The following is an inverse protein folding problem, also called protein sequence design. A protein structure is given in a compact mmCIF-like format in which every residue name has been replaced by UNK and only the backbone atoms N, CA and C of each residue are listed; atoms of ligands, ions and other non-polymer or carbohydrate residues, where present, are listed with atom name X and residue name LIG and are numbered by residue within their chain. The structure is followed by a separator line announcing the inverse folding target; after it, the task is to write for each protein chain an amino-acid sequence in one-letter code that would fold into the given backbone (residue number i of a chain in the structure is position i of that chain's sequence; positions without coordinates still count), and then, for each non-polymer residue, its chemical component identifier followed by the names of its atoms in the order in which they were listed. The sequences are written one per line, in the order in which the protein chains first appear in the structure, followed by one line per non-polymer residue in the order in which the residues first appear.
data_IF_479680878236
#
_entry.id   IF_479680878236
#
_cell.length_a   1.000
_cell.length_b   1.000
_cell.length_c   1.000
_cell.angle_alpha   90.00
_cell.angle_beta   90.00
_cell.angle_gamma   90.00
#
_symmetry.space_group_name_H-M   'P 1'
#
loop_
_entity.id
_entity.type
_entity.pdbx_description
1 polymer ?
#
# COMPACT_ATOMS: atom_id res chain seq x y z
N UNK A 1 -38.50 28.57 -48.45
CA UNK A 1 -36.83 28.41 -48.51
C UNK A 1 -36.74 27.66 -46.96
N UNK A 2 -37.30 28.37 -45.96
CA UNK A 2 -36.62 28.39 -44.57
C UNK A 2 -37.32 27.29 -43.59
N UNK A 3 -38.18 26.66 -44.50
CA UNK A 3 -38.59 25.43 -43.73
C UNK A 3 -38.28 24.10 -44.15
N UNK A 4 -37.42 23.99 -45.65
CA UNK A 4 -36.66 23.05 -46.53
C UNK A 4 -35.19 22.61 -45.16
N UNK A 5 -34.78 23.38 -45.02
CA UNK A 5 -33.27 24.32 -44.37
C UNK A 5 -33.82 23.00 -43.09
N UNK A 6 -34.81 23.28 -42.23
CA UNK A 6 -34.71 22.50 -41.11
C UNK A 6 -34.86 20.72 -41.02
N UNK A 7 -35.35 20.19 -41.93
CA UNK A 7 -36.23 18.98 -42.47
C UNK A 7 -34.72 18.62 -42.60
N UNK A 8 -33.49 18.87 -43.80
CA UNK A 8 -32.26 18.73 -43.73
C UNK A 8 -31.45 18.50 -42.94
N UNK A 9 -31.90 19.62 -42.16
CA UNK A 9 -30.80 19.40 -40.39
C UNK A 9 -31.05 18.12 -39.97
N UNK A 10 -32.24 18.29 -39.84
CA UNK A 10 -32.89 16.60 -38.93
C UNK A 10 -32.59 15.19 -39.40
N UNK A 11 -32.45 15.23 -40.92
CA UNK A 11 -31.90 14.38 -41.75
C UNK A 11 -30.57 13.70 -41.62
N UNK A 12 -29.98 15.31 -41.85
CA UNK A 12 -28.55 14.94 -41.85
C UNK A 12 -28.08 14.77 -40.57
N UNK A 13 -28.88 15.24 -39.60
CA UNK A 13 -28.32 14.40 -37.96
C UNK A 13 -28.71 13.32 -37.52
N UNK A 14 -29.98 12.55 -37.79
CA UNK A 14 -30.01 11.10 -37.80
C UNK A 14 -29.38 10.49 -38.92
N UNK A 15 -29.20 10.66 -40.21
CA UNK A 15 -27.78 10.34 -40.77
C UNK A 15 -26.64 10.07 -40.10
N UNK A 16 -26.12 11.48 -39.82
CA UNK A 16 -24.65 10.89 -38.47
C UNK A 16 -24.87 10.07 -37.50
N UNK A 17 -25.80 10.30 -37.23
CA UNK A 17 -26.23 8.96 -36.07
C UNK A 17 -26.34 7.98 -36.13
N UNK A 18 -26.65 7.29 -37.36
CA UNK A 18 -26.79 6.15 -38.14
C UNK A 18 -25.48 5.57 -38.64
N UNK A 19 -24.77 6.35 -39.38
CA UNK A 19 -23.22 6.29 -39.63
C UNK A 19 -22.35 5.91 -38.10
N UNK A 20 -22.81 6.90 -37.28
CA UNK A 20 -22.21 6.64 -36.16
C UNK A 20 -22.42 5.00 -35.56
N UNK A 21 -23.89 4.71 -35.50
CA UNK A 21 -24.09 3.21 -35.67
C UNK A 21 -23.51 1.68 -35.78
N UNK A 22 -23.54 2.59 -37.32
CA UNK A 22 -22.93 1.52 -38.21
C UNK A 22 -21.07 1.45 -38.03
N UNK A 23 -20.60 2.50 -38.02
CA UNK A 23 -18.97 2.43 -37.36
C UNK A 23 -18.58 1.55 -36.04
N UNK A 24 -19.84 2.30 -35.27
CA UNK A 24 -19.55 1.49 -33.99
C UNK A 24 -19.59 -0.58 -33.99
N UNK A 25 -19.73 -0.54 -35.09
CA UNK A 25 -20.39 -2.08 -35.09
C UNK A 25 -19.08 -2.76 -35.12
N UNK A 26 -17.91 -2.94 -36.19
CA UNK A 26 -16.72 -3.04 -36.23
C UNK A 26 -15.60 -3.03 -35.15
N UNK A 27 -15.69 -2.19 -34.20
CA UNK A 27 -15.01 -1.67 -33.21
C UNK A 27 -15.52 -2.39 -31.93
N UNK A 28 -17.05 -2.44 -31.87
CA UNK A 28 -16.89 -3.84 -30.90
C UNK A 28 -17.28 -4.31 -30.78
N UNK A 29 -16.80 -5.14 -32.48
CA UNK A 29 -16.40 -6.58 -32.87
C UNK A 29 -15.28 -7.19 -32.67
N UNK A 30 -14.14 -5.41 -33.21
CA UNK A 30 -12.67 -5.72 -32.55
C UNK A 30 -12.83 -5.76 -30.86
N UNK A 31 -13.17 -4.72 -30.38
CA UNK A 31 -13.24 -4.79 -28.83
C UNK A 31 -13.64 -6.07 -28.41
N UNK A 32 -14.64 -6.51 -28.51
CA UNK A 32 -15.18 -8.44 -28.22
C UNK A 32 -13.86 -9.09 -28.49
N UNK A 33 -13.35 -9.52 -29.71
CA UNK A 33 -12.13 -9.89 -29.91
C UNK A 33 -11.35 -9.65 -28.67
N UNK A 34 -11.11 -8.65 -28.79
CA UNK A 34 -9.71 -8.49 -27.47
C UNK A 34 -9.78 -8.07 -26.22
N UNK A 35 -11.20 -8.74 -25.49
CA UNK A 35 -11.95 -9.17 -24.64
C UNK A 35 -11.83 -10.24 -24.09
N UNK A 36 -12.25 -11.34 -25.28
CA UNK A 36 -12.27 -12.91 -25.08
C UNK A 36 -10.46 -13.22 -25.29
N UNK A 37 -10.12 -12.80 -25.88
CA UNK A 37 -8.37 -13.08 -26.06
C UNK A 37 -7.95 -12.62 -24.74
N UNK A 38 -8.31 -11.70 -24.22
CA UNK A 38 -7.85 -11.05 -22.98
C UNK A 38 -7.96 -11.75 -21.36
N UNK A 39 -9.03 -12.24 -21.21
CA UNK A 39 -9.74 -13.40 -20.57
C UNK A 39 -8.93 -14.91 -20.81
N UNK A 40 -8.35 -15.27 -21.64
CA UNK A 40 -7.59 -16.71 -21.65
C UNK A 40 -6.34 -16.11 -21.43
N UNK A 41 -5.61 -14.91 -22.09
CA UNK A 41 -4.16 -15.05 -21.91
C UNK A 41 -4.03 -14.67 -19.88
N UNK A 42 -5.03 -13.76 -19.35
CA UNK A 42 -5.22 -13.84 -17.91
C UNK A 42 -5.60 -15.21 -17.06
N UNK A 43 -6.02 -16.01 -17.90
CA UNK A 43 -6.32 -17.33 -16.94
C UNK A 43 -5.39 -18.16 -17.18
N UNK A 44 -3.92 -18.23 -18.10
CA UNK A 44 -2.74 -18.78 -18.40
C UNK A 44 -2.38 -18.08 -17.64
N UNK A 45 -1.86 -16.97 -17.60
CA UNK A 45 -0.61 -16.38 -17.05
C UNK A 45 -0.85 -16.53 -14.86
N UNK A 46 -2.31 -16.54 -14.67
CA UNK A 46 -2.94 -16.36 -13.36
C UNK A 46 -2.18 -17.93 -12.60
N UNK A 47 -2.24 -18.94 -13.65
CA UNK A 47 -2.24 -20.57 -13.04
C UNK A 47 -0.57 -20.60 -13.23
N UNK A 48 0.24 -19.54 -14.33
CA UNK A 48 2.03 -19.37 -14.33
C UNK A 48 2.30 -19.26 -12.86
N UNK A 49 1.77 -17.89 -12.30
CA UNK A 49 2.06 -17.24 -11.40
C UNK A 49 1.62 -17.89 -10.03
N UNK A 50 0.61 -18.47 -10.17
CA UNK A 50 0.23 -19.79 -8.68
C UNK A 50 1.47 -20.85 -8.67
N UNK A 51 1.65 -21.53 -9.81
CA UNK A 51 2.55 -22.85 -9.82
C UNK A 51 4.35 -21.96 -9.36
N UNK A 52 4.35 -20.80 -10.06
CA UNK A 52 5.81 -19.92 -9.47
C UNK A 52 5.79 -20.11 -8.37
N UNK A 53 4.99 -19.26 -7.50
CA UNK A 53 4.83 -19.08 -6.09
C UNK A 53 4.63 -20.28 -5.12
N UNK A 54 3.93 -21.43 -5.87
CA UNK A 54 4.33 -22.71 -5.07
C UNK A 54 5.45 -23.08 -5.20
N UNK A 55 6.24 -23.08 -5.99
CA UNK A 55 7.57 -23.41 -6.54
C UNK A 55 8.80 -22.74 -5.47
N UNK A 56 8.31 -21.60 -4.99
CA UNK A 56 9.07 -20.68 -3.98
C UNK A 56 9.09 -20.97 -3.02
N UNK A 57 7.99 -21.86 -2.70
CA UNK A 57 7.45 -21.83 -0.88
C UNK A 57 7.05 -20.43 0.15
N UNK A 58 6.31 -19.60 -0.72
CA UNK A 58 6.76 -18.34 -0.03
C UNK A 58 5.69 -18.63 1.29
N UNK A 59 4.43 -19.46 0.78
CA UNK A 59 3.88 -19.72 2.30
C UNK A 59 5.00 -20.24 3.22
N UNK A 60 6.21 -20.66 3.13
CA UNK A 60 6.06 -21.59 4.29
C UNK A 60 7.42 -20.09 4.74
N UNK A 61 8.08 -19.46 4.13
CA UNK A 61 8.57 -18.31 4.43
C UNK A 61 7.56 -17.29 4.91
N UNK A 62 6.33 -17.47 4.90
CA UNK A 62 5.31 -16.54 5.80
C UNK A 62 5.12 -17.15 7.06
N UNK A 63 4.77 -18.29 7.04
CA UNK A 63 4.85 -19.32 8.49
C UNK A 63 6.00 -19.28 8.85
N UNK A 64 7.39 -18.98 9.12
CA UNK A 64 8.48 -18.96 9.85
C UNK A 64 8.63 -17.35 10.26
N UNK A 65 7.98 -16.60 9.64
CA UNK A 65 8.39 -14.92 9.97
C UNK A 65 6.86 -14.64 10.91
N UNK A 66 6.05 -16.14 11.40
CA UNK A 66 5.15 -15.86 12.48
C UNK A 66 3.66 -14.92 11.91
N UNK A 67 3.37 -15.10 10.80
CA UNK A 67 2.36 -14.68 10.29
C UNK A 67 1.40 -15.87 10.33
N UNK A 68 1.42 -16.70 10.37
CA UNK A 68 0.61 -17.99 10.67
C UNK A 68 -0.78 -17.69 11.62
N UNK A 69 -0.24 -17.35 12.90
CA UNK A 69 -0.95 -17.24 13.73
C UNK A 69 -2.07 -15.86 13.67
N UNK A 70 -2.13 -15.30 12.65
CA UNK A 70 -2.50 -14.01 12.81
C UNK A 70 -3.73 -14.92 11.34
N UNK A 71 -3.48 -15.61 10.79
CA UNK A 71 -4.38 -16.44 9.12
C UNK A 71 -5.08 -17.43 9.73
N UNK A 72 -4.53 -18.00 10.58
CA UNK A 72 -5.38 -19.15 11.51
C UNK A 72 -6.35 -18.72 12.06
N UNK A 73 -6.15 -17.34 13.37
CA UNK A 73 -7.09 -17.15 14.09
C UNK A 73 -8.37 -16.52 12.93
N UNK A 74 -7.95 -16.01 11.94
CA UNK A 74 -9.21 -15.59 11.08
C UNK A 74 -10.31 -16.58 10.19
N UNK A 75 -9.66 -17.89 10.35
CA UNK A 75 -9.72 -19.26 9.84
C UNK A 75 -9.32 -19.29 8.37
N UNK A 76 -8.57 -18.75 7.81
CA UNK A 76 -7.96 -18.55 6.36
C UNK A 76 -6.57 -19.40 6.46
N UNK A 77 -6.75 -20.72 5.72
CA UNK A 77 -4.91 -20.74 5.40
C UNK A 77 -4.10 -19.79 4.41
N UNK A 78 -3.24 -20.08 5.00
CA UNK A 78 -2.17 -19.03 4.09
C UNK A 78 -2.02 -19.80 2.90
N UNK A 79 -2.33 -19.18 1.11
CA UNK A 79 -2.29 -19.86 0.25
C UNK A 79 -2.14 -18.32 -0.93
N UNK A 80 -0.53 -18.17 -0.35
CA UNK A 80 -0.37 -16.89 -1.43
C UNK A 80 -0.28 -16.83 -2.56
N UNK A 81 0.08 -18.41 -3.04
CA UNK A 81 0.19 -18.62 -4.54
C UNK A 81 -1.49 -18.55 -5.55
N UNK A 82 -2.40 -18.49 -4.76
CA UNK A 82 -3.85 -18.30 -5.78
C UNK A 82 -4.43 -16.85 -5.23
N UNK A 83 -3.54 -17.04 -4.37
CA UNK A 83 -3.91 -14.94 -3.45
C UNK A 83 -3.22 -14.19 -4.98
N UNK A 84 -2.20 -14.24 -5.01
CA UNK A 84 -1.15 -13.53 -5.99
C UNK A 84 -1.26 -13.83 -7.49
N UNK A 85 -2.41 -15.13 -7.90
CA UNK A 85 -3.02 -15.03 -8.92
C UNK A 85 -3.87 -15.02 -9.35
N UNK A 86 -4.79 -14.73 -8.32
CA UNK A 86 -5.97 -13.76 -8.64
C UNK A 86 -5.78 -12.71 -9.06
N UNK A 87 -5.29 -12.21 -7.92
CA UNK A 87 -4.67 -10.74 -8.14
C UNK A 87 -4.03 -10.23 -9.84
N UNK A 88 -3.28 -11.00 -10.26
CA UNK A 88 -2.62 -10.63 -11.58
C UNK A 88 -3.55 -11.15 -12.35
N UNK A 89 -4.20 -12.13 -12.28
CA UNK A 89 -5.98 -12.22 -13.17
C UNK A 89 -6.63 -11.22 -13.10
N UNK A 90 -7.05 -10.67 -12.49
CA UNK A 90 -7.73 -9.20 -12.07
C UNK A 90 -6.99 -7.33 -12.65
N UNK A 91 -5.72 -8.20 -11.97
CA UNK A 91 -4.85 -6.93 -13.10
C UNK A 91 -4.91 -6.89 -14.99
N UNK A 92 -4.99 -7.84 -14.77
CA UNK A 92 -4.88 -8.13 -16.47
C UNK A 92 -6.50 -8.32 -16.91
N UNK A 93 -7.06 -8.65 -16.54
CA UNK A 93 -8.48 -7.95 -16.76
C UNK A 93 -8.94 -6.62 -17.08
N UNK A 94 -8.55 -5.58 -15.91
CA UNK A 94 -8.56 -4.60 -16.04
C UNK A 94 -7.62 -3.74 -16.96
N UNK A 95 -6.37 -4.34 -17.75
CA UNK A 95 -5.71 -3.79 -18.40
C UNK A 95 -6.14 -4.33 -20.02
N UNK A 96 -7.26 -5.51 -20.18
CA UNK A 96 -7.72 -5.40 -21.45
C UNK A 96 -9.40 -4.75 -21.26
N UNK A 97 -9.84 -4.75 -20.32
CA UNK A 97 -10.88 -4.03 -20.47
C UNK A 97 -10.59 -2.39 -20.50
N UNK A 98 -9.42 -2.21 -20.06
CA UNK A 98 -9.39 -0.94 -20.65
C UNK A 98 -8.42 -0.32 -22.06
N UNK A 99 -7.97 -1.82 -22.90
CA UNK A 99 -7.67 -1.66 -24.57
C UNK A 99 -8.85 -1.87 -24.68
N UNK A 100 -10.46 -2.35 -24.62
CA UNK A 100 -11.85 -2.74 -25.00
C UNK A 100 -12.32 -0.76 -24.74
N UNK A 101 -12.26 -0.29 -23.70
CA UNK A 101 -12.92 0.96 -23.42
C UNK A 101 -11.52 2.06 -24.38
N UNK A 102 -10.65 1.99 -24.55
CA UNK A 102 -9.89 2.85 -25.72
C UNK A 102 -10.27 2.02 -27.46
N UNK A 103 -10.62 1.27 -27.66
CA UNK A 103 -11.23 0.76 -28.58
C UNK A 103 -12.08 0.97 -29.09
N UNK A 104 -13.38 1.33 -27.97
CA UNK A 104 -14.83 1.89 -27.69
C UNK A 104 -14.80 3.41 -27.78
N UNK A 105 -13.72 4.17 -27.56
CA UNK A 105 -13.65 5.75 -27.36
C UNK A 105 -14.67 5.73 -26.36
N UNK A 106 -14.11 4.73 -25.00
CA UNK A 106 -14.76 5.49 -23.51
C UNK A 106 -13.64 6.15 -22.92
N UNK A 107 -13.43 7.20 -23.39
CA UNK A 107 -12.58 7.79 -22.61
C UNK A 107 -12.36 8.03 -20.98
N UNK A 108 -13.72 8.39 -20.58
CA UNK A 108 -13.93 8.59 -19.36
C UNK A 108 -13.51 7.25 -18.01
N UNK A 109 -13.63 6.18 -18.80
CA UNK A 109 -13.81 4.92 -18.36
C UNK A 109 -12.11 4.53 -18.53
N UNK A 110 -11.75 4.88 -19.92
CA UNK A 110 -10.50 4.25 -19.60
C UNK A 110 -9.22 5.23 -18.84
N UNK A 111 -9.76 6.73 -18.18
CA UNK A 111 -8.91 7.54 -17.39
C UNK A 111 -8.97 6.98 -16.09
N UNK A 112 -10.24 6.24 -15.86
CA UNK A 112 -10.30 5.58 -14.66
C UNK A 112 -9.75 4.36 -14.58
N UNK A 113 -9.33 3.43 -15.37
CA UNK A 113 -8.83 2.20 -15.13
C UNK A 113 -7.10 2.42 -15.23
N UNK A 114 -6.97 3.58 -15.81
CA UNK A 114 -5.54 4.06 -15.90
C UNK A 114 -5.21 4.62 -14.65
N UNK A 115 -6.16 4.91 -14.02
CA UNK A 115 -5.53 5.71 -12.16
C UNK A 115 -5.79 4.45 -11.48
N UNK A 116 -6.72 3.54 -11.88
CA UNK A 116 -6.47 2.25 -11.01
C UNK A 116 -5.59 1.21 -10.96
N UNK A 117 -5.02 0.89 -12.74
CA UNK A 117 -4.05 0.12 -12.63
C UNK A 117 -2.52 1.40 -12.17
N UNK A 118 -2.56 2.87 -12.21
CA UNK A 118 -1.09 3.12 -11.66
C UNK A 118 -1.11 2.88 -10.35
N UNK A 119 -2.57 2.43 -9.31
CA UNK A 119 -2.21 2.19 -7.84
C UNK A 119 -1.54 1.01 -7.60
N UNK A 120 -1.31 0.14 -8.72
CA UNK A 120 -1.02 -1.93 -8.71
C UNK A 120 0.30 -1.35 -7.78
N UNK A 121 1.55 -0.91 -9.31
CA UNK A 121 2.84 -1.03 -8.17
C UNK A 121 2.96 -0.16 -6.96
N UNK A 122 2.15 0.77 -6.34
CA UNK A 122 1.98 1.40 -4.80
C UNK A 122 1.49 0.49 -4.10
N UNK A 123 0.46 -0.96 -4.34
CA UNK A 123 -0.01 -1.58 -3.72
C UNK A 123 1.15 -2.81 -3.21
N UNK A 124 1.95 -3.16 -4.72
CA UNK A 124 3.18 -4.25 -4.46
C UNK A 124 4.22 -3.66 -3.33
N UNK A 125 4.23 -2.23 -3.40
CA UNK A 125 5.60 -1.57 -2.67
C UNK A 125 5.00 -1.73 -1.08
N UNK A 126 3.86 -1.15 -0.64
CA UNK A 126 2.85 -1.57 0.30
C UNK A 126 3.31 -3.11 1.12
N UNK A 127 2.80 -4.17 0.27
CA UNK A 127 3.12 -5.29 0.71
C UNK A 127 4.25 -5.77 1.04
N UNK A 128 4.99 -5.18 0.80
CA UNK A 128 6.65 -5.35 0.79
C UNK A 128 6.92 -4.91 2.03
N UNK A 129 6.78 -3.42 1.96
CA UNK A 129 6.42 -2.49 3.38
C UNK A 129 6.33 -3.25 4.46
N UNK A 130 4.93 -4.31 4.54
CA UNK A 130 4.43 -4.59 5.76
C UNK A 130 5.46 -6.24 6.39
N UNK A 131 5.55 -7.10 4.65
CA UNK A 131 6.38 -8.39 4.69
C UNK A 131 8.08 -7.64 5.87
N UNK A 132 8.36 -6.80 5.42
CA UNK A 132 9.42 -6.31 5.99
C UNK A 132 9.46 -5.88 7.19
N UNK A 133 8.31 -4.79 7.65
CA UNK A 133 8.04 -4.71 9.09
C UNK A 133 7.81 -5.45 10.06
N UNK A 134 7.15 -6.85 9.49
CA UNK A 134 6.93 -8.15 9.92
C UNK A 134 8.20 -8.55 10.81
N UNK A 135 9.16 -8.97 9.73
CA UNK A 135 10.45 -9.29 9.98
C UNK A 135 11.17 -8.14 10.84
N UNK A 136 11.62 -7.17 10.70
CA UNK A 136 11.97 -6.12 11.52
C UNK A 136 11.72 -6.27 13.03
N UNK A 137 10.10 -6.50 13.01
CA UNK A 137 9.55 -6.23 14.11
C UNK A 137 9.69 -7.46 15.17
N UNK A 138 10.12 -8.62 14.60
CA UNK A 138 10.34 -10.11 14.97
C UNK A 138 12.28 -10.07 15.62
N UNK A 139 12.37 -9.31 14.77
CA UNK A 139 13.89 -9.19 15.30
C UNK A 139 14.40 -8.16 16.46
N UNK A 140 13.81 -7.04 16.44
CA UNK A 140 13.99 -5.93 17.41
C UNK A 140 12.99 -6.80 18.40
N UNK A 141 11.66 -7.53 18.90
CA UNK A 141 11.11 -7.92 20.17
C UNK A 141 12.42 -8.59 20.56
N UNK A 142 12.73 -9.32 18.96
CA UNK A 142 14.18 -10.61 20.67
C UNK A 142 15.07 -10.02 20.44
N UNK A 143 16.17 -8.85 20.01
CA UNK A 143 16.97 -8.45 20.69
C UNK A 143 16.39 -7.54 22.24
N UNK A 144 15.08 -6.98 22.21
CA UNK A 144 15.07 -6.30 23.75
C UNK A 144 14.38 -7.11 24.58
N UNK A 145 13.82 -8.18 24.23
CA UNK A 145 14.13 -9.25 25.05
C UNK A 145 15.12 -9.78 25.74
N UNK A 146 16.49 -9.88 24.90
CA UNK A 146 17.46 -10.56 25.42
C UNK A 146 18.28 -9.35 26.42
N UNK A 147 18.66 -7.99 25.67
CA UNK A 147 18.98 -6.77 26.26
C UNK A 147 18.26 -6.68 27.38
N UNK A 148 16.87 -6.33 27.81
CA UNK A 148 16.52 -6.25 28.94
C UNK A 148 16.64 -7.58 30.22
N UNK A 149 16.27 -8.63 29.53
CA UNK A 149 16.46 -9.51 30.18
C UNK A 149 18.15 -9.81 31.40
N UNK A 150 18.74 -9.56 30.33
CA UNK A 150 20.47 -9.35 30.45
C UNK A 150 21.10 -8.62 31.69
N UNK A 151 19.79 -7.36 31.88
CA UNK A 151 20.05 -6.21 32.77
C UNK A 151 19.48 -6.55 33.74
N UNK A 152 18.74 -7.98 33.83
CA UNK A 152 17.90 -8.33 35.31
C UNK A 152 16.17 -7.77 35.32
N UNK A 153 15.97 -6.94 34.29
CA UNK A 153 14.46 -6.22 34.35
C UNK A 153 13.81 -6.83 34.23
N UNK A 154 12.45 -7.08 34.88
CA UNK A 154 11.08 -8.33 34.95
C UNK A 154 10.46 -8.14 33.79
N UNK A 155 10.80 -7.04 33.30
CA UNK A 155 9.41 -6.61 32.01
C UNK A 155 9.79 -6.80 30.70
N UNK A 156 11.14 -7.92 30.68
CA UNK A 156 11.51 -7.94 29.34
C UNK A 156 10.67 -8.50 28.44
N UNK A 157 8.80 -9.23 28.56
CA UNK A 157 8.54 -9.96 27.95
C UNK A 157 7.54 -8.59 27.66
N UNK A 158 6.86 -7.38 28.24
CA UNK A 158 6.45 -6.42 27.55
C UNK A 158 7.21 -5.62 26.90
N UNK A 159 8.32 -5.26 27.45
CA UNK A 159 9.21 -3.91 26.39
C UNK A 159 9.68 -5.09 25.22
N UNK A 160 9.74 -6.20 24.67
CA UNK A 160 10.07 -6.61 23.59
C UNK A 160 8.55 -6.75 22.52
N UNK A 161 7.28 -6.84 23.56
CA UNK A 161 6.01 -6.95 22.83
C UNK A 161 5.86 -5.51 22.58
N UNK A 162 6.16 -4.15 23.24
CA UNK A 162 5.85 -2.94 22.76
C UNK A 162 6.52 -2.44 21.72
N UNK A 163 7.89 -2.40 21.71
CA UNK A 163 9.12 -2.75 20.09
C UNK A 163 8.15 -3.23 19.07
N UNK A 164 7.73 -4.81 19.39
CA UNK A 164 7.16 -5.34 18.29
C UNK A 164 5.68 -4.39 17.68
N UNK A 165 4.93 -4.03 18.67
CA UNK A 165 4.04 -3.33 18.10
C UNK A 165 4.09 -1.87 17.43
N UNK A 166 5.05 -1.19 18.21
CA UNK A 166 5.79 0.15 17.63
C UNK A 166 6.17 -0.25 15.89
N UNK A 167 6.96 -1.27 15.87
CA UNK A 167 7.63 -1.48 14.27
C UNK A 167 6.20 -2.06 13.34
N UNK A 168 5.07 -2.76 14.31
CA UNK A 168 4.36 -2.94 13.18
C UNK A 168 2.93 -2.10 12.78
N UNK A 169 2.80 -1.56 13.83
CA UNK A 169 1.94 -0.27 13.80
C UNK A 169 2.77 1.35 12.04
N UNK A 170 4.58 1.19 13.30
CA UNK A 170 4.64 2.36 11.90
C UNK A 170 5.14 1.97 10.45
N UNK A 171 4.81 0.50 10.29
CA UNK A 171 5.12 -0.49 8.74
C UNK A 171 3.62 -0.58 8.30
N UNK A 172 2.59 -0.31 9.14
CA UNK A 172 0.62 -0.46 8.83
C UNK A 172 1.21 0.69 8.25
N UNK A 173 1.27 2.25 9.05
CA UNK A 173 1.11 3.62 8.44
C UNK A 173 1.77 3.67 6.98
N UNK A 174 2.91 3.33 7.26
CA UNK A 174 4.05 3.55 6.13
C UNK A 174 3.36 2.59 4.57
N UNK A 175 3.19 1.26 5.26
CA UNK A 175 2.40 1.02 3.69
C UNK A 175 0.87 1.77 3.72
N UNK A 176 0.07 2.24 4.16
CA UNK A 176 -1.16 3.21 3.75
C UNK A 176 -0.55 4.06 3.71
N UNK A 177 0.62 4.97 3.58
CA UNK A 177 1.09 5.74 3.15
C UNK A 177 1.17 5.59 1.37
N UNK A 178 2.32 4.50 1.44
CA UNK A 178 2.37 3.89 -0.04
C UNK A 178 1.49 3.86 -0.54
N UNK A 179 0.32 3.23 -0.20
CA UNK A 179 -1.16 2.64 -1.11
C UNK A 179 -1.78 4.47 -1.77
N UNK A 180 -1.79 5.65 -1.00
CA UNK A 180 -2.18 7.02 -0.79
C UNK A 180 -3.42 7.34 -0.18
N UNK A 181 -3.81 5.97 0.70
CA UNK A 181 -4.73 6.09 1.80
C UNK A 181 -4.34 7.52 2.89
N UNK A 182 -5.20 8.83 2.81
CA UNK A 182 -5.39 10.04 3.66
C UNK A 182 -3.86 9.98 3.79
N UNK A 183 -2.61 10.37 3.63
CA UNK A 183 -1.51 10.82 3.04
C UNK A 183 -0.80 11.67 4.29
N UNK A 184 -2.05 12.56 4.21
CA UNK A 184 -2.38 14.03 4.51
C UNK A 184 -2.63 13.63 5.99
N UNK A 185 -3.68 13.35 6.23
CA UNK A 185 -4.27 12.78 7.66
C UNK A 185 -3.02 12.23 8.59
N UNK A 186 -2.77 10.89 8.12
CA UNK A 186 -1.62 10.05 8.73
C UNK A 186 -0.35 10.84 9.16
N UNK A 187 0.19 11.61 7.96
CA UNK A 187 1.54 12.65 8.28
C UNK A 187 0.89 13.12 9.43
N UNK A 188 0.01 14.08 9.21
CA UNK A 188 -0.62 15.01 10.26
C UNK A 188 -0.67 14.42 11.59
N UNK A 189 -1.37 13.14 11.78
CA UNK A 189 -1.67 12.61 13.15
C UNK A 189 0.08 12.16 13.61
N UNK A 190 0.56 11.50 12.54
CA UNK A 190 2.05 11.13 13.10
C UNK A 190 3.07 11.91 13.68
N UNK A 191 3.17 13.49 12.98
CA UNK A 191 3.59 14.33 13.62
C UNK A 191 3.27 15.06 14.69
N UNK A 192 2.13 14.90 14.86
CA UNK A 192 1.08 15.39 15.94
C UNK A 192 1.62 14.86 17.38
N UNK A 193 1.23 13.51 16.91
CA UNK A 193 2.15 12.37 18.09
C UNK A 193 3.58 12.45 18.58
N UNK A 194 4.68 12.70 17.25
CA UNK A 194 5.73 12.91 17.65
C UNK A 194 6.05 14.01 18.72
N UNK A 195 5.84 15.02 17.83
CA UNK A 195 5.54 16.71 18.75
C UNK A 195 5.18 16.56 19.72
N UNK A 196 4.30 15.59 20.20
CA UNK A 196 4.14 15.44 21.93
C UNK A 196 4.77 14.63 22.48
N UNK A 197 5.08 13.77 22.11
CA UNK A 197 6.53 13.20 22.96
C UNK A 197 7.27 13.82 23.15
N UNK A 198 7.90 14.35 21.61
CA UNK A 198 8.69 15.89 21.62
C UNK A 198 8.99 17.02 22.91
N UNK A 199 8.11 17.67 23.02
CA UNK A 199 7.76 18.12 23.94
C UNK A 199 7.48 17.82 25.52
N UNK A 200 7.04 16.57 25.44
CA UNK A 200 6.73 15.91 26.85
C UNK A 200 7.94 15.79 27.08
N UNK A 201 8.91 14.96 26.82
CA UNK A 201 10.20 14.83 26.90
C UNK A 201 10.99 15.68 27.15
N UNK A 202 10.89 16.69 26.50
CA UNK A 202 11.44 18.01 26.55
C UNK A 202 11.36 18.96 27.64
N UNK A 203 10.08 19.00 28.30
CA UNK A 203 9.89 19.62 29.36
C UNK A 203 10.26 18.91 30.30
N UNK A 204 9.84 17.36 30.53
CA UNK A 204 10.39 16.56 31.44
C UNK A 204 12.12 16.52 31.70
N UNK A 205 12.77 16.55 30.57
CA UNK A 205 14.03 16.49 30.22
C UNK A 205 15.02 18.31 31.36
N UNK A 206 14.01 19.47 30.83
CA UNK A 206 14.04 20.53 30.61
C UNK A 206 13.97 21.07 32.26
N UNK A 207 12.92 20.49 32.32
CA UNK A 207 12.70 20.94 33.94
C UNK A 207 13.55 20.23 35.16
N UNK A 208 13.32 19.14 34.71
CA UNK A 208 14.23 18.19 35.88
C UNK A 208 15.96 18.21 36.05
N UNK A 209 16.26 18.17 35.14
CA UNK A 209 17.56 18.51 34.17
C UNK A 209 18.01 19.75 34.56
N UNK A 210 17.60 20.74 35.36
CA UNK A 210 17.69 22.35 35.59
C UNK A 210 19.14 22.48 36.62
N UNK A 211 18.52 21.71 37.45
CA UNK A 211 19.44 21.71 38.64
C UNK A 211 21.03 21.26 38.79
N UNK A 212 21.11 19.96 37.57
CA UNK A 212 21.98 19.80 37.51
C UNK A 212 22.88 20.68 36.17
N UNK A 213 22.20 21.22 35.48
CA UNK A 213 22.70 21.96 34.65
C UNK A 213 23.58 23.03 35.10
N UNK A 214 22.55 23.79 36.39
CA UNK A 214 23.14 24.78 37.04
C UNK A 214 24.66 24.70 37.77
N UNK A 215 24.51 23.23 38.18
CA UNK A 215 25.96 22.69 38.44
C UNK A 215 26.78 22.76 38.11
N UNK A 216 26.83 21.96 36.77
CA UNK A 216 27.95 21.79 35.96
C UNK A 216 28.36 23.15 35.54
N UNK A 217 27.65 24.05 35.29
CA UNK A 217 27.90 25.70 34.78
C UNK A 217 28.94 26.30 35.86
N UNK A 218 28.45 25.78 36.96
CA UNK A 218 29.53 26.86 38.06
C UNK A 218 30.75 25.89 38.21
N UNK A 219 30.51 24.76 38.01
CA UNK A 219 31.87 23.99 38.11
C UNK A 219 32.69 24.57 37.42
N UNK A 220 32.37 24.87 35.84
CA UNK A 220 33.36 25.03 34.65
C UNK A 220 33.34 26.48 34.94
N UNK A 221 32.46 27.44 35.44
CA UNK A 221 33.12 28.76 35.91
C UNK A 221 34.35 28.99 36.86
N UNK A 222 34.47 27.89 38.15
CA UNK A 222 34.97 28.24 38.74
C UNK A 222 36.76 27.37 38.18
N UNK A 223 36.83 26.48 36.84
CA UNK A 223 37.98 25.58 36.74
C UNK A 223 38.05 27.12 35.82
N UNK A 224 37.53 27.93 35.03
CA UNK A 224 38.10 29.11 34.03
C UNK A 224 38.64 30.18 34.98
N UNK A 225 37.64 30.63 36.09
CA UNK A 225 38.40 32.00 36.44
C UNK A 225 39.41 31.55 37.37
N UNK A 226 40.30 30.11 37.72
CA UNK A 226 41.11 30.23 38.09
C UNK A 226 42.28 29.69 37.43
N UNK A 227 42.34 30.34 36.10
CA UNK A 227 43.81 30.08 35.38
C UNK A 227 43.53 31.52 35.16
#
# INVERSE_FOLDING_TARGET
MVIQSWTEILVAALQNVWYGVISFLPSLVGALIVLAIGLVIASVVKTIIEKIIAALKVDAGLRKVGLAPFFERAGLQINSGKFLGLLVYWFLVIVFVLAVTDILGLYGISLFLKDVLSYIPNIIVAVLIMLASVVVANFLKSLVRATVSSAGLPSSRFLGTLAWWTVAIFGLLAALIQVGVAVSLINTLMTGFVAMIALAGGIAFGIGGKDYAAHLLEKLRRETEER
#
